data_IF_700496571655
#
_entry.id   IF_700496571655
#
_cell.length_a   1.000
_cell.length_b   1.000
_cell.length_c   1.000
_cell.angle_alpha   90.00
_cell.angle_beta   90.00
_cell.angle_gamma   90.00
#
_symmetry.space_group_name_H-M   'P 1'
#
loop_
_entity.id
_entity.type
_entity.pdbx_description
1 polymer ?
#
# COMPACT_ATOMS: atom_id res chain seq x y z
N UNK A 1 -35.48 -64.30 12.84
CA UNK A 1 -35.71 -64.17 14.28
C UNK A 1 -34.98 -62.93 14.50
N UNK A 2 -35.82 -61.99 14.63
CA UNK A 2 -35.57 -61.01 15.65
C UNK A 2 -34.44 -60.56 16.48
N UNK A 3 -34.34 -59.26 15.87
CA UNK A 3 -34.77 -58.17 16.16
C UNK A 3 -33.51 -57.44 17.32
N UNK A 4 -33.20 -56.02 17.87
CA UNK A 4 -32.50 -55.08 18.56
C UNK A 4 -32.74 -54.43 17.65
N UNK A 5 -33.41 -52.95 17.34
CA UNK A 5 -32.92 -51.52 17.36
C UNK A 5 -32.45 -50.84 19.14
N UNK A 6 -31.59 -50.52 18.83
CA UNK A 6 -31.21 -49.21 20.40
C UNK A 6 -30.82 -47.59 19.46
N UNK A 7 -32.02 -46.91 19.27
CA UNK A 7 -31.68 -45.82 19.14
C UNK A 7 -30.66 -45.00 20.33
N UNK A 8 -29.83 -44.05 19.51
CA UNK A 8 -29.19 -43.26 20.37
C UNK A 8 -29.52 -42.12 19.53
N UNK A 9 -29.64 -41.16 20.52
CA UNK A 9 -30.74 -39.31 20.22
C UNK A 9 -29.44 -38.73 19.57
N UNK A 10 -30.29 -37.69 18.86
CA UNK A 10 -29.67 -36.44 18.16
C UNK A 10 -29.44 -35.32 19.63
N UNK A 11 -28.42 -35.14 19.75
CA UNK A 11 -28.11 -34.12 20.08
C UNK A 11 -26.92 -33.01 18.77
N UNK A 12 -27.95 -32.29 18.06
CA UNK A 12 -27.44 -31.79 17.29
C UNK A 12 -27.25 -29.97 18.19
N UNK A 13 -25.67 -30.10 18.03
CA UNK A 13 -25.58 -28.27 18.31
C UNK A 13 -25.10 -27.73 17.24
N UNK A 14 -26.23 -26.71 16.58
CA UNK A 14 -26.15 -25.71 15.76
C UNK A 14 -25.49 -25.34 16.15
N UNK A 15 -24.05 -25.16 15.54
CA UNK A 15 -23.67 -23.87 15.09
C UNK A 15 -24.03 -23.04 14.31
N UNK A 16 -24.46 -22.00 14.62
CA UNK A 16 -24.66 -20.74 14.43
C UNK A 16 -23.49 -20.10 13.31
N UNK A 17 -23.17 -20.26 12.42
CA UNK A 17 -21.83 -19.56 11.80
C UNK A 17 -22.62 -18.38 11.17
N UNK A 18 -22.84 -17.05 11.76
CA UNK A 18 -23.12 -15.93 11.46
C UNK A 18 -21.98 -15.44 10.85
N UNK A 19 -22.59 -15.69 9.35
CA UNK A 19 -22.07 -15.19 8.16
C UNK A 19 -22.08 -13.63 8.31
N UNK A 20 -21.89 -12.40 8.45
CA UNK A 20 -21.44 -11.05 8.48
C UNK A 20 -21.88 -10.98 6.80
N UNK A 21 -23.04 -11.09 6.35
CA UNK A 21 -23.40 -10.45 4.26
C UNK A 21 -23.11 -9.01 4.81
N UNK A 22 -21.79 -8.52 4.35
CA UNK A 22 -21.67 -7.06 4.28
C UNK A 22 -22.18 -6.60 2.61
N UNK A 23 -23.92 -6.69 3.28
CA UNK A 23 -24.30 -6.21 1.68
C UNK A 23 -24.11 -4.98 1.73
N UNK A 24 -23.26 -4.39 0.91
CA UNK A 24 -23.40 -3.04 0.50
C UNK A 24 -24.43 -2.85 -0.54
N UNK A 25 -25.13 -2.36 0.47
CA UNK A 25 -26.49 -2.05 -0.45
C UNK A 25 -25.59 -0.49 -1.21
N UNK A 26 -25.14 -0.62 -2.62
CA UNK A 26 -24.51 0.42 -3.50
C UNK A 26 -25.69 1.38 -3.26
N UNK A 27 -26.08 2.16 -2.86
CA UNK A 27 -26.96 3.49 -2.75
C UNK A 27 -26.35 4.37 -3.68
N UNK A 28 -26.44 4.93 -4.98
CA UNK A 28 -26.01 5.92 -5.45
C UNK A 28 -25.85 6.95 -4.76
N UNK A 29 -24.88 7.31 -4.24
CA UNK A 29 -24.25 8.58 -3.79
C UNK A 29 -24.25 9.49 -4.05
N UNK A 30 -25.03 10.30 -4.37
CA UNK A 30 -24.90 11.94 -5.05
C UNK A 30 -23.51 12.35 -4.43
N UNK A 31 -23.00 13.30 -5.39
CA UNK A 31 -21.30 13.60 -5.50
C UNK A 31 -21.35 14.36 -4.17
N UNK A 32 -20.47 13.68 -3.35
CA UNK A 32 -20.47 14.05 -1.58
C UNK A 32 -19.07 15.60 -2.23
N UNK A 33 -18.70 15.43 -3.04
CA UNK A 33 -17.45 15.94 -3.18
C UNK A 33 -17.99 17.78 -3.08
N UNK A 34 -19.02 17.88 -3.66
CA UNK A 34 -19.15 19.98 -3.98
C UNK A 34 -18.70 19.91 -5.09
N UNK A 35 -17.73 18.94 -5.97
CA UNK A 35 -17.10 19.66 -7.35
C UNK A 35 -17.88 18.87 -8.53
N UNK A 36 -17.65 19.53 -9.53
CA UNK A 36 -18.82 19.25 -10.91
C UNK A 36 -17.22 19.20 -11.89
N UNK A 37 -16.58 18.39 -11.54
CA UNK A 37 -15.71 18.16 -12.61
C UNK A 37 -16.08 16.84 -13.19
N UNK A 38 -16.16 17.27 -14.80
CA UNK A 38 -16.24 16.39 -16.11
C UNK A 38 -15.30 15.39 -16.26
N UNK A 39 -15.25 14.36 -16.64
CA UNK A 39 -13.76 13.56 -17.16
C UNK A 39 -13.13 14.03 -17.94
N UNK A 40 -13.49 14.97 -19.02
CA UNK A 40 -12.36 15.46 -19.85
C UNK A 40 -11.64 16.41 -19.49
N UNK A 41 -12.01 17.11 -18.01
CA UNK A 41 -11.14 18.19 -17.67
C UNK A 41 -10.05 17.73 -16.15
N UNK A 42 -10.58 16.10 -16.32
CA UNK A 42 -9.59 15.19 -14.94
C UNK A 42 -8.05 15.62 -15.19
N UNK A 43 -7.27 15.99 -14.47
CA UNK A 43 -5.98 16.27 -14.84
C UNK A 43 -5.35 14.31 -14.71
N UNK A 44 -4.05 14.41 -15.32
CA UNK A 44 -3.26 13.58 -15.25
C UNK A 44 -2.50 13.01 -14.05
N UNK A 45 -2.47 12.46 -13.59
CA UNK A 45 -2.23 11.94 -12.48
C UNK A 45 -1.57 10.50 -12.69
N UNK A 46 -0.69 10.69 -11.49
CA UNK A 46 0.15 9.09 -11.45
C UNK A 46 0.47 8.64 -9.61
N UNK A 47 0.83 7.69 -9.34
CA UNK A 47 0.55 7.05 -7.99
C UNK A 47 1.71 6.00 -7.95
N UNK A 48 2.39 5.97 -6.77
CA UNK A 48 2.76 4.82 -6.21
C UNK A 48 2.28 3.45 -6.16
N UNK A 49 1.95 2.15 -6.49
CA UNK A 49 1.69 1.15 -6.83
C UNK A 49 0.78 0.94 -5.07
N UNK A 50 1.56 0.98 -3.94
CA UNK A 50 0.47 1.21 -2.90
C UNK A 50 -0.27 2.16 -2.56
N UNK A 51 -0.35 3.30 -3.13
CA UNK A 51 -1.34 4.96 -3.05
C UNK A 51 -2.07 4.65 -3.75
N UNK A 52 -2.04 4.02 -4.80
CA UNK A 52 -3.28 3.37 -6.43
C UNK A 52 -4.52 3.57 -5.38
N UNK A 53 -4.95 2.98 -3.98
CA UNK A 53 -6.28 3.14 -3.71
C UNK A 53 -6.65 4.44 -3.45
N UNK A 54 -5.73 5.30 -2.93
CA UNK A 54 -5.68 6.66 -2.46
C UNK A 54 -6.49 7.80 -3.68
N UNK A 55 -5.43 7.24 -4.74
CA UNK A 55 -5.61 7.94 -5.83
C UNK A 55 -7.13 7.80 -6.71
N UNK A 56 -7.41 6.10 -6.95
CA UNK A 56 -8.63 5.49 -7.38
C UNK A 56 -10.20 6.05 -6.55
N UNK A 57 -9.65 6.07 -5.40
CA UNK A 57 -11.12 6.20 -4.79
C UNK A 57 -11.54 7.65 -4.40
N UNK A 58 -10.06 8.46 -4.37
CA UNK A 58 -10.77 10.31 -4.57
C UNK A 58 -10.93 10.80 -5.89
N UNK A 59 -10.29 9.84 -6.94
CA UNK A 59 -11.03 10.17 -8.45
C UNK A 59 -12.60 9.92 -8.70
N UNK A 60 -12.43 8.41 -7.99
CA UNK A 60 -13.98 7.42 -8.36
C UNK A 60 -14.76 8.68 -7.72
N UNK A 61 -14.92 9.29 -6.35
CA UNK A 61 -16.13 10.15 -5.92
C UNK A 61 -15.78 11.63 -6.19
N UNK A 62 -15.15 11.93 -6.39
CA UNK A 62 -15.04 13.46 -7.34
C UNK A 62 -15.90 13.07 -8.65
N UNK A 63 -15.57 12.05 -9.53
CA UNK A 63 -16.11 12.01 -10.73
C UNK A 63 -17.79 11.45 -10.53
N UNK A 64 -17.67 10.91 -9.17
CA UNK A 64 -19.34 10.42 -8.83
C UNK A 64 -19.58 8.77 -10.12
N UNK A 65 -18.49 8.47 -9.82
CA UNK A 65 -18.12 6.77 -10.34
C UNK A 65 -18.44 5.95 -8.88
N UNK A 66 -19.24 4.88 -8.85
CA UNK A 66 -19.31 4.25 -8.24
C UNK A 66 -18.47 3.13 -8.33
N UNK A 67 -17.89 2.49 -6.92
CA UNK A 67 -16.57 1.68 -7.09
C UNK A 67 -16.84 1.06 -5.86
N UNK A 68 -16.31 -0.34 -6.04
CA UNK A 68 -15.86 -1.34 -4.96
C UNK A 68 -14.27 -2.46 -4.77
N UNK A 69 -14.08 -2.94 -3.80
CA UNK A 69 -12.97 -3.63 -4.16
C UNK A 69 -13.05 -4.92 -4.54
N UNK A 70 -12.24 -5.12 -5.60
CA UNK A 70 -12.03 -6.78 -6.28
C UNK A 70 -10.46 -7.21 -6.20
N UNK A 71 -10.69 -8.47 -6.20
CA UNK A 71 -9.80 -9.24 -6.30
C UNK A 71 -8.40 -8.89 -7.78
N UNK A 72 -7.63 -8.46 -8.02
CA UNK A 72 -6.97 -8.01 -9.63
C UNK A 72 -6.58 -9.28 -9.68
N UNK A 73 -7.49 -10.17 -11.19
CA UNK A 73 -7.71 -10.77 -11.65
C UNK A 73 -6.02 -11.39 -11.95
N UNK A 74 -5.56 -10.19 -13.18
CA UNK A 74 -4.06 -10.12 -13.51
C UNK A 74 -3.10 -10.64 -12.81
N UNK A 75 -2.85 -10.18 -11.15
CA UNK A 75 -2.23 -10.32 -10.48
C UNK A 75 -2.44 -11.86 -9.57
N UNK A 76 -3.55 -12.37 -9.34
CA UNK A 76 -4.40 -12.72 -8.16
C UNK A 76 -3.94 -13.09 -6.67
N UNK A 77 -2.97 -11.85 -6.58
CA UNK A 77 -2.27 -11.57 -5.36
C UNK A 77 -2.33 -9.74 -4.61
N UNK A 78 -3.90 -9.59 -5.02
CA UNK A 78 -4.00 -8.22 -4.83
C UNK A 78 -5.11 -7.77 -4.68
N UNK A 79 -5.71 -6.93 -3.77
CA UNK A 79 -7.15 -6.44 -4.01
C UNK A 79 -6.80 -4.80 -4.42
N UNK A 80 -7.80 -4.13 -5.51
CA UNK A 80 -7.96 -2.96 -6.09
C UNK A 80 -9.34 -2.73 -6.23
N UNK A 81 -9.28 -1.35 -5.95
CA UNK A 81 -10.37 -0.57 -6.01
C UNK A 81 -10.97 -0.43 -7.57
N UNK A 82 -11.96 -0.80 -8.09
CA UNK A 82 -12.53 -0.58 -9.56
C UNK A 82 -13.11 0.02 -9.52
N UNK A 83 -14.01 0.76 -10.40
CA UNK A 83 -14.79 1.21 -11.12
C UNK A 83 -15.94 0.68 -11.13
N UNK A 84 -17.54 0.68 -10.78
CA UNK A 84 -18.14 -0.73 -11.44
C UNK A 84 -19.26 0.53 -11.91
N UNK A 85 -19.51 0.43 -13.46
CA UNK A 85 -19.92 0.84 -14.24
C UNK A 85 -21.06 0.25 -14.35
N UNK A 86 -21.92 -0.68 -13.52
CA UNK A 86 -23.60 -1.53 -14.21
C UNK A 86 -24.46 -0.59 -13.90
N UNK A 87 -24.91 -0.22 -14.49
CA UNK A 87 -26.19 0.82 -14.57
C UNK A 87 -25.99 1.89 -14.37
N UNK A 88 -24.49 2.12 -14.02
CA UNK A 88 -24.47 3.76 -14.32
C UNK A 88 -23.94 4.16 -16.09
N UNK A 89 -24.28 5.19 -16.18
CA UNK A 89 -24.31 6.24 -17.82
C UNK A 89 -22.91 7.09 -17.66
N UNK A 90 -22.12 6.47 -17.51
CA UNK A 90 -20.46 6.50 -17.20
C UNK A 90 -19.99 7.53 -18.83
N UNK A 91 -19.57 9.12 -18.91
CA UNK A 91 -18.64 9.46 -20.08
C UNK A 91 -17.62 9.22 -20.51
N UNK A 92 -17.12 7.87 -19.64
CA UNK A 92 -15.84 7.45 -20.19
C UNK A 92 -15.77 6.12 -19.80
N UNK A 93 -14.67 5.34 -20.24
CA UNK A 93 -14.16 3.91 -20.12
C UNK A 93 -13.24 3.35 -18.80
N UNK A 94 -13.51 2.72 -18.24
CA UNK A 94 -11.73 2.40 -17.52
C UNK A 94 -10.78 2.17 -17.98
N UNK A 95 -10.74 1.95 -19.33
CA UNK A 95 -9.44 2.09 -20.14
C UNK A 95 -9.18 3.80 -20.50
N UNK A 96 -10.00 4.65 -20.53
CA UNK A 96 -9.90 6.20 -20.92
C UNK A 96 -9.43 6.78 -19.31
N UNK A 97 -9.95 6.24 -18.07
CA UNK A 97 -9.91 6.74 -16.93
C UNK A 97 -8.02 5.80 -16.51
N UNK A 98 -8.00 4.92 -16.93
CA UNK A 98 -6.64 4.00 -17.14
C UNK A 98 -4.91 5.02 -17.78
N UNK A 99 -5.65 5.64 -18.52
CA UNK A 99 -4.89 6.73 -19.71
C UNK A 99 -4.51 8.22 -18.86
N UNK A 100 -5.45 8.58 -17.77
CA UNK A 100 -5.57 9.95 -17.30
C UNK A 100 -4.82 9.83 -15.84
N UNK A 101 -4.77 8.54 -15.65
CA UNK A 101 -4.89 7.99 -14.11
C UNK A 101 -3.37 6.80 -13.91
N UNK A 102 -1.96 7.17 -14.18
CA UNK A 102 -0.99 6.42 -14.40
C UNK A 102 -0.68 5.59 -12.74
N UNK A 103 -0.21 4.87 -12.95
CA UNK A 103 0.72 3.82 -11.80
C UNK A 103 1.96 3.56 -12.09
N UNK A 104 3.00 4.49 -11.77
CA UNK A 104 4.24 4.04 -12.42
C UNK A 104 5.25 3.76 -11.03
N UNK A 105 4.69 3.47 -10.08
CA UNK A 105 5.76 3.08 -8.98
C UNK A 105 6.38 4.81 -8.35
N UNK A 106 7.03 4.97 -7.54
CA UNK A 106 7.47 5.55 -6.74
C UNK A 106 8.32 6.85 -7.74
N UNK A 107 9.55 6.30 -7.76
CA UNK A 107 10.25 6.78 -9.01
C UNK A 107 9.50 7.12 -10.24
N UNK A 108 9.35 6.23 -10.77
CA UNK A 108 8.46 6.71 -12.33
C UNK A 108 6.83 7.94 -12.04
N UNK A 109 6.61 8.11 -10.79
CA UNK A 109 5.48 9.06 -11.13
C UNK A 109 6.07 10.35 -10.37
N UNK A 110 7.44 10.71 -9.55
CA UNK A 110 7.81 11.87 -9.56
C UNK A 110 9.08 12.63 -10.89
N UNK A 111 9.08 11.43 -11.72
CA UNK A 111 9.75 11.55 -12.87
C UNK A 111 8.84 12.37 -13.71
N UNK A 112 7.54 11.45 -13.96
CA UNK A 112 6.39 11.85 -14.69
C UNK A 112 5.56 13.39 -14.12
N UNK A 113 6.27 13.68 -13.31
CA UNK A 113 5.51 14.97 -12.79
C UNK A 113 6.57 15.71 -12.90
N UNK A 114 8.11 15.77 -12.92
CA UNK A 114 9.38 16.68 -13.31
C UNK A 114 9.37 17.04 -14.94
N UNK A 115 8.70 15.96 -15.28
CA UNK A 115 8.89 15.93 -17.06
C UNK A 115 7.50 16.52 -17.59
N UNK A 116 6.57 16.55 -16.79
CA UNK A 116 5.26 17.54 -16.91
C UNK A 116 4.47 16.11 -17.33
N UNK A 117 4.52 15.35 -17.83
CA UNK A 117 3.88 14.34 -18.19
C UNK A 117 2.58 13.63 -17.33
N UNK A 118 2.15 14.27 -16.25
CA UNK A 118 1.43 14.16 -15.32
C UNK A 118 1.53 15.93 -14.36
N UNK A 119 0.16 15.76 -13.80
CA UNK A 119 -0.33 17.27 -12.96
C UNK A 119 -0.21 17.14 -11.58
N UNK A 120 -0.16 15.94 -11.51
CA UNK A 120 -0.14 15.10 -9.92
C UNK A 120 -0.01 14.34 -9.44
N UNK A 121 0.75 13.79 -8.07
CA UNK A 121 0.61 12.57 -8.12
C UNK A 121 0.12 12.08 -6.40
N UNK A 122 0.20 10.72 -6.05
CA UNK A 122 0.43 10.46 -4.75
C UNK A 122 1.21 9.41 -4.88
N UNK A 123 2.45 9.76 -4.21
CA UNK A 123 3.60 8.81 -3.81
C UNK A 123 3.56 8.44 -2.17
N UNK A 124 4.28 6.95 -2.49
CA UNK A 124 4.33 6.40 -1.07
C UNK A 124 5.28 6.96 0.02
N UNK A 125 6.28 8.14 -0.48
CA UNK A 125 7.24 8.54 0.21
C UNK A 125 7.72 9.97 -0.40
N UNK A 126 8.23 10.54 0.43
CA UNK A 126 8.81 12.15 -0.12
C UNK A 126 9.71 12.24 -1.54
N UNK A 127 9.85 13.23 -2.13
CA UNK A 127 10.83 13.12 -2.97
C UNK A 127 12.52 12.59 -2.51
N UNK A 128 12.96 12.06 -3.27
CA UNK A 128 14.64 11.99 -2.74
C UNK A 128 15.72 12.73 -3.56
N UNK A 129 16.60 12.53 -3.01
CA UNK A 129 18.16 13.44 -3.13
C UNK A 129 18.39 13.31 -4.90
N UNK A 130 17.62 11.72 -5.25
CA UNK A 130 18.23 11.81 -6.91
C UNK A 130 16.90 12.61 -7.72
N UNK A 131 15.70 12.24 -7.31
CA UNK A 131 14.42 12.82 -7.85
C UNK A 131 14.35 14.72 -7.80
N UNK A 132 14.60 15.67 -6.94
CA UNK A 132 15.30 16.82 -6.40
C UNK A 132 16.30 16.99 -7.11
N UNK A 133 17.45 16.42 -7.41
CA UNK A 133 18.14 17.11 -8.28
C UNK A 133 17.94 17.26 -9.69
N UNK A 134 16.86 15.91 -10.31
CA UNK A 134 16.66 15.93 -10.95
C UNK A 134 15.72 16.85 -11.67
N UNK A 135 14.64 17.33 -10.61
CA UNK A 135 13.67 18.83 -11.01
C UNK A 135 14.65 19.81 -10.63
N UNK A 136 15.48 20.11 -10.03
CA UNK A 136 16.51 21.23 -9.81
C UNK A 136 17.30 21.40 -11.44
N UNK A 137 17.63 20.42 -12.03
CA UNK A 137 18.60 20.09 -13.41
C UNK A 137 17.70 20.80 -14.51
N UNK A 138 16.23 20.89 -14.26
CA UNK A 138 15.43 21.47 -15.39
C UNK A 138 14.45 22.01 -14.72
N UNK A 139 14.92 23.16 -13.14
CA UNK A 139 14.39 24.18 -13.20
C UNK A 139 12.80 24.12 -12.76
N UNK A 140 12.34 22.82 -12.27
CA UNK A 140 11.35 22.87 -11.57
C UNK A 140 11.19 22.70 -10.04
N UNK A 141 10.75 23.27 -9.47
CA UNK A 141 10.01 22.79 -8.20
C UNK A 141 9.09 22.37 -7.54
N UNK A 142 9.10 20.96 -7.20
CA UNK A 142 7.94 19.97 -6.52
C UNK A 142 7.34 20.71 -5.33
N UNK A 143 6.01 20.74 -4.70
CA UNK A 143 5.85 20.49 -4.01
C UNK A 143 4.92 19.35 -3.57
N UNK A 144 5.47 18.99 -2.13
CA UNK A 144 5.00 17.70 -1.38
C UNK A 144 4.43 18.22 0.01
N UNK A 145 3.36 17.24 0.22
CA UNK A 145 2.97 16.90 1.64
C UNK A 145 1.92 16.11 1.70
N UNK A 146 2.55 15.72 3.20
CA UNK A 146 2.11 14.43 3.98
C UNK A 146 0.37 14.59 3.91
N UNK A 147 0.12 13.09 3.35
CA UNK A 147 -1.55 13.07 3.39
C UNK A 147 -2.01 12.12 4.44
N UNK A 148 -1.58 10.82 4.40
CA UNK A 148 -1.93 9.86 5.48
C UNK A 148 -0.45 9.27 5.76
N UNK A 149 -0.46 8.42 7.19
CA UNK A 149 0.25 7.67 7.74
C UNK A 149 0.46 6.52 7.02
N UNK A 150 1.59 5.61 6.92
CA UNK A 150 1.98 4.47 6.89
C UNK A 150 3.02 3.88 7.88
N UNK A 151 3.82 2.56 7.82
CA UNK A 151 4.89 2.32 8.12
C UNK A 151 5.62 1.48 6.85
N UNK A 152 7.08 0.96 6.99
CA UNK A 152 7.84 -0.32 6.43
C UNK A 152 7.65 -1.30 7.93
N UNK A 153 6.97 -2.37 7.49
CA UNK A 153 7.02 -3.36 7.87
C UNK A 153 7.63 -4.50 7.55
N UNK A 154 8.16 -5.49 8.53
CA UNK A 154 9.02 -6.86 8.17
C UNK A 154 8.28 -8.13 8.30
N UNK A 155 8.32 -8.78 6.80
CA UNK A 155 7.02 -10.02 6.67
C UNK A 155 7.99 -11.33 6.62
N UNK A 156 7.58 -12.23 7.32
CA UNK A 156 8.48 -13.90 7.38
C UNK A 156 7.32 -14.84 6.88
N UNK A 157 8.28 -16.08 6.36
CA UNK A 157 7.04 -16.60 6.26
C UNK A 157 6.51 -17.50 7.62
N UNK A 158 4.81 -17.78 7.65
CA UNK A 158 4.33 -18.36 8.74
C UNK A 158 5.05 -19.45 9.56
N UNK A 159 5.86 -20.41 9.24
CA UNK A 159 6.28 -21.42 9.60
C UNK A 159 7.84 -20.84 10.79
N UNK A 160 8.22 -19.73 10.50
CA UNK A 160 9.38 -19.22 11.21
C UNK A 160 8.57 -18.73 12.50
N UNK A 161 9.38 -19.42 13.45
CA UNK A 161 9.07 -19.43 14.80
C UNK A 161 9.82 -17.64 15.59
N UNK A 162 10.40 -16.75 14.84
CA UNK A 162 10.39 -15.39 15.28
C UNK A 162 9.17 -14.73 14.73
N UNK A 163 8.65 -13.66 16.08
CA UNK A 163 7.54 -12.69 15.96
C UNK A 163 8.27 -11.43 16.37
N UNK A 164 8.95 -11.39 16.61
CA UNK A 164 9.63 -9.60 17.23
C UNK A 164 11.38 -9.98 16.97
N UNK A 165 11.53 -9.16 16.64
CA UNK A 165 13.06 -8.38 16.53
C UNK A 165 12.92 -7.03 17.28
N UNK A 166 14.53 -6.74 17.53
CA UNK A 166 14.28 -5.18 17.87
C UNK A 166 15.28 -4.45 16.56
N UNK A 167 14.94 -3.06 16.56
CA UNK A 167 15.03 -2.56 15.43
C UNK A 167 17.01 -2.58 15.26
N UNK A 168 17.76 -2.83 16.04
CA UNK A 168 19.35 -3.13 16.49
C UNK A 168 18.95 -4.60 15.23
N UNK A 169 18.56 -5.57 15.91
CA UNK A 169 18.53 -6.87 15.08
C UNK A 169 18.17 -7.05 13.91
N UNK A 170 16.94 -6.16 13.16
CA UNK A 170 16.80 -5.70 11.52
C UNK A 170 18.41 -5.17 10.88
N UNK A 171 18.86 -3.84 11.57
CA UNK A 171 20.02 -3.54 11.18
C UNK A 171 20.74 -4.64 10.89
N UNK A 172 21.43 -5.26 11.98
CA UNK A 172 22.54 -6.22 11.94
C UNK A 172 21.90 -7.64 11.10
N UNK A 173 20.69 -7.60 10.93
CA UNK A 173 20.31 -8.49 9.82
C UNK A 173 20.47 -7.90 8.34
N UNK A 174 20.53 -7.25 8.07
CA UNK A 174 20.82 -6.29 6.47
C UNK A 174 22.08 -5.66 6.60
N UNK A 175 22.75 -5.84 7.47
CA UNK A 175 24.17 -5.17 7.69
C UNK A 175 25.06 -6.66 7.37
N UNK A 176 24.39 -7.74 7.58
CA UNK A 176 25.26 -9.13 7.50
C UNK A 176 25.85 -9.40 8.89
N UNK A 177 25.60 -8.73 10.08
CA UNK A 177 26.07 -9.11 10.97
C UNK A 177 25.58 -10.38 11.73
N UNK A 178 23.85 -10.68 11.50
CA UNK A 178 23.46 -11.39 12.49
C UNK A 178 22.85 -12.63 10.73
N UNK A 179 23.18 -13.33 10.45
CA UNK A 179 23.49 -14.32 9.78
C UNK A 179 22.51 -15.47 10.00
N UNK A 180 21.93 -16.17 10.73
CA UNK A 180 21.39 -17.47 11.25
C UNK A 180 19.92 -16.75 12.24
N UNK A 181 19.03 -17.35 12.25
CA UNK A 181 17.63 -17.48 12.89
C UNK A 181 17.90 -17.52 14.31
N UNK A 182 18.80 -18.48 15.04
CA UNK A 182 19.28 -18.83 16.53
C UNK A 182 19.12 -17.97 16.84
N UNK A 183 20.27 -16.30 16.24
CA UNK A 183 20.86 -15.72 16.95
C UNK A 183 19.77 -14.65 17.81
N UNK A 184 18.45 -14.84 16.75
CA UNK A 184 17.65 -14.33 17.44
C UNK A 184 16.21 -15.22 17.97
N UNK A 185 16.71 -16.05 18.05
CA UNK A 185 15.55 -16.86 18.94
C UNK A 185 14.67 -17.49 18.05
N UNK A 186 14.97 -18.26 16.47
CA UNK A 186 14.95 -18.90 15.49
C UNK A 186 15.67 -20.04 15.36
N UNK A 187 15.46 -20.94 14.73
CA UNK A 187 16.06 -22.38 13.94
C UNK A 187 16.84 -21.86 13.94
N UNK A 188 18.33 -23.15 13.92
CA UNK A 188 19.34 -23.24 13.40
C UNK A 188 19.31 -23.33 11.90
N UNK A 189 19.25 -22.48 11.42
CA UNK A 189 19.35 -21.98 9.80
C UNK A 189 19.57 -20.06 9.36
N UNK A 190 20.58 -20.69 8.48
CA UNK A 190 21.03 -18.98 7.86
C UNK A 190 20.05 -18.53 7.50
N UNK A 191 19.66 -16.92 7.94
CA UNK A 191 18.45 -15.76 7.16
C UNK A 191 18.36 -15.43 5.72
N UNK A 192 17.50 -15.68 4.90
CA UNK A 192 17.85 -15.08 3.67
C UNK A 192 17.08 -13.61 3.23
N UNK A 193 18.17 -12.44 3.58
CA UNK A 193 17.87 -11.40 3.77
C UNK A 193 17.22 -10.68 2.58
N UNK A 194 16.12 -10.56 2.13
CA UNK A 194 15.24 -9.74 0.62
C UNK A 194 15.54 -8.90 0.33
N UNK A 195 16.10 -7.94 -0.59
CA UNK A 195 15.96 -6.31 -0.61
C UNK A 195 15.33 -6.49 -1.66
N UNK A 196 14.96 -4.72 -2.67
CA UNK A 196 14.01 -4.63 -3.32
C UNK A 196 15.22 -3.82 -4.45
N UNK A 197 14.70 -3.56 -5.51
CA UNK A 197 14.99 -2.59 -6.86
C UNK A 197 15.75 -1.11 -6.04
N UNK A 198 16.44 -0.80 -6.59
CA UNK A 198 16.49 1.10 -6.40
C UNK A 198 15.49 1.86 -6.68
N UNK A 199 14.93 1.80 -7.39
CA UNK A 199 13.80 2.41 -7.76
C UNK A 199 12.47 2.32 -6.75
N UNK A 200 12.34 1.04 -5.92
CA UNK A 200 11.44 1.07 -5.36
C UNK A 200 10.85 1.84 -4.12
N UNK A 201 9.75 2.54 -3.73
CA UNK A 201 9.79 3.36 -2.49
C UNK A 201 9.84 2.70 -1.20
N UNK A 202 9.31 1.33 -1.44
CA UNK A 202 10.17 0.81 -0.14
C UNK A 202 11.41 0.54 0.02
N UNK A 203 12.43 0.34 -0.96
CA UNK A 203 13.88 -0.15 -0.94
C UNK A 203 14.30 1.54 -0.23
N UNK A 204 14.22 2.67 -0.56
CA UNK A 204 14.40 3.83 -0.35
C UNK A 204 13.89 4.35 1.38
N UNK A 205 12.44 3.58 1.56
CA UNK A 205 12.15 3.79 3.57
C UNK A 205 13.37 3.02 3.76
N UNK A 206 13.72 1.50 3.43
CA UNK A 206 14.42 0.66 4.05
C UNK A 206 16.08 1.38 4.40
N UNK A 207 16.38 1.93 3.59
CA UNK A 207 17.71 2.45 3.13
C UNK A 207 17.39 4.10 4.17
N UNK A 208 17.18 5.03 4.57
CA UNK A 208 16.48 6.40 4.59
C UNK A 208 15.99 5.98 6.50
N UNK A 209 15.04 4.76 6.79
CA UNK A 209 14.29 5.28 7.90
C UNK A 209 15.20 4.05 8.43
N UNK A 210 15.48 2.92 7.98
CA UNK A 210 15.55 1.71 8.95
C UNK A 210 17.15 1.80 9.15
N UNK A 211 17.98 1.67 7.56
CA UNK A 211 19.34 1.48 8.01
C UNK A 211 20.17 2.73 8.41
N UNK A 212 19.33 4.42 8.17
CA UNK A 212 19.79 5.10 8.36
C UNK A 212 21.47 5.67 8.30
N UNK A 213 22.02 5.12 7.18
CA UNK A 213 22.93 5.29 6.51
C UNK A 213 24.31 4.28 6.69
N UNK A 214 23.95 3.27 7.94
CA UNK A 214 24.26 2.01 6.93
C UNK A 214 24.08 1.41 5.76
N UNK A 215 25.45 0.71 5.42
CA UNK A 215 25.71 0.30 3.66
C UNK A 215 24.54 -1.32 4.25
N UNK A 216 23.61 -1.51 3.39
CA UNK A 216 23.34 -3.07 3.88
C UNK A 216 24.62 -3.95 3.14
N UNK A 217 24.18 -5.32 2.81
CA UNK A 217 24.64 -6.32 2.27
C UNK A 217 23.89 -6.53 0.92
N UNK A 218 24.65 -7.21 0.11
CA UNK A 218 24.31 -7.53 -1.29
C UNK A 218 23.54 -8.77 -1.31
N UNK A 219 21.85 -8.29 -0.88
CA UNK A 219 20.68 -9.51 -0.44
C UNK A 219 20.50 -10.18 -1.42
N UNK A 220 19.99 -11.16 -1.50
CA UNK A 220 19.23 -11.63 -2.53
C UNK A 220 17.66 -10.89 -3.03
N UNK A 221 17.96 -10.00 -4.30
CA UNK A 221 16.87 -9.11 -5.00
C UNK A 221 15.58 -10.35 -5.43
N UNK A 222 14.87 -9.94 -4.85
CA UNK A 222 13.32 -10.34 -5.59
C UNK A 222 13.19 -10.34 -6.39
N UNK A 223 13.27 -11.63 -7.85
CA UNK A 223 13.16 -11.59 -8.71
C UNK A 223 11.97 -10.11 -9.41
N UNK A 224 11.59 -9.95 -10.49
CA UNK A 224 9.81 -9.21 -10.46
C UNK A 224 9.48 -10.45 -11.01
N UNK A 225 8.51 -10.60 -10.66
CA UNK A 225 7.69 -11.44 -11.21
C UNK A 225 6.63 -10.67 -11.94
N UNK A 226 5.99 -10.66 -13.17
CA UNK A 226 6.07 -10.36 -14.44
C UNK A 226 3.92 -9.86 -13.79
N UNK A 227 3.69 -9.00 -13.42
CA UNK A 227 2.34 -8.69 -13.46
C UNK A 227 2.52 -7.72 -11.97
N UNK A 228 3.36 -7.62 -10.84
CA UNK A 228 3.19 -6.51 -10.08
C UNK A 228 4.37 -6.76 -9.06
N UNK A 229 5.32 -5.86 -8.80
CA UNK A 229 6.34 -5.24 -8.07
C UNK A 229 6.40 -5.58 -7.18
N UNK A 230 5.24 -5.27 -6.35
CA UNK A 230 4.92 -5.18 -4.76
C UNK A 230 4.51 -6.46 -4.14
N UNK A 231 3.81 -7.15 -5.01
CA UNK A 231 3.46 -9.05 -4.62
C UNK A 231 4.41 -9.71 -4.97
N UNK A 232 5.72 -9.38 -5.71
CA UNK A 232 7.23 -10.22 -5.36
C UNK A 232 7.77 -10.74 -3.90
N UNK A 233 7.60 -9.60 -2.89
CA UNK A 233 8.44 -9.94 -1.65
C UNK A 233 7.09 -10.53 -1.00
N UNK A 234 5.97 -10.57 -1.28
CA UNK A 234 5.24 -11.81 -0.06
C UNK A 234 5.70 -13.34 -1.34
N UNK A 235 5.54 -13.59 -2.42
CA UNK A 235 5.42 -14.45 -2.89
C UNK A 235 6.80 -15.69 -2.58
N UNK A 236 7.90 -14.88 -2.41
CA UNK A 236 9.11 -14.83 -2.15
C UNK A 236 8.86 -15.81 -0.49
N UNK A 237 8.64 -14.96 0.77
CA UNK A 237 8.48 -14.78 1.84
C UNK A 237 7.38 -16.35 2.10
N UNK A 238 6.37 -16.07 1.40
CA UNK A 238 5.60 -17.72 1.57
C UNK A 238 6.68 -19.21 1.01
N UNK A 239 7.50 -19.27 0.03
CA UNK A 239 8.26 -19.71 -0.79
C UNK A 239 9.13 -20.06 0.36
N UNK A 240 9.88 -19.12 1.18
CA UNK A 240 11.21 -19.06 1.39
C UNK A 240 10.82 -19.37 3.05
N UNK A 241 10.87 -20.31 3.96
CA UNK A 241 10.56 -20.76 5.44
C UNK A 241 11.19 -20.01 5.93
N UNK A 242 12.90 -19.23 5.60
CA UNK A 242 13.78 -18.26 6.33
C UNK A 242 14.28 -17.33 5.67
N UNK A 243 13.33 -16.94 4.85
CA UNK A 243 13.39 -15.49 4.27
C UNK A 243 13.16 -14.74 4.98
N UNK A 244 13.49 -13.17 4.57
CA UNK A 244 12.91 -12.16 5.45
C UNK A 244 12.63 -10.65 4.67
N UNK A 245 11.74 -10.14 4.40
CA UNK A 245 11.63 -9.14 3.70
C UNK A 245 11.06 -7.78 4.01
N UNK A 246 10.72 -6.85 3.56
CA UNK A 246 10.22 -5.51 3.96
C UNK A 246 9.03 -5.09 2.94
N UNK A 247 7.73 -3.98 3.06
CA UNK A 247 6.84 -3.96 2.77
C UNK A 247 6.29 -2.26 3.15
N UNK A 248 5.44 -1.97 2.22
CA UNK A 248 4.39 -1.17 3.49
C UNK A 248 3.38 -1.45 4.18
N UNK A 249 3.06 -1.41 5.15
CA UNK A 249 1.99 -1.93 6.09
C UNK A 249 1.10 -1.31 5.27
N UNK A 250 0.27 -0.52 4.81
CA UNK A 250 -1.27 -0.88 4.27
C UNK A 250 -0.80 -1.46 3.13
N UNK A 251 -0.04 -2.10 1.90
CA UNK A 251 -0.75 -2.35 1.07
C UNK A 251 -0.67 -4.03 1.57
N UNK A 252 0.45 -4.73 2.41
CA UNK A 252 0.14 -5.79 3.32
C UNK A 252 -1.38 -6.21 3.84
N UNK A 253 -2.02 -5.17 4.60
CA UNK A 253 -2.90 -5.52 5.28
C UNK A 253 -4.13 -5.33 4.76
N UNK A 254 -4.45 -4.24 3.48
CA UNK A 254 -5.35 -3.68 2.58
C UNK A 254 -5.65 -4.48 1.54
N UNK A 255 -4.14 -4.46 1.14
CA UNK A 255 -3.89 -5.56 -0.36
C UNK A 255 -3.84 -6.10 -1.17
N UNK A 256 -2.98 -6.92 0.00
CA UNK A 256 -2.65 -8.36 -0.40
C UNK A 256 -3.98 -9.03 0.79
N UNK A 257 -3.63 -8.42 1.75
CA UNK A 257 -4.36 -9.55 3.52
C UNK A 257 -4.22 -10.87 3.01
N UNK A 258 -5.29 -11.63 2.90
CA UNK A 258 -5.32 -13.41 3.23
C UNK A 258 -5.01 -14.57 1.82
N UNK A 259 -4.11 -13.44 0.37
CA UNK A 259 -4.49 -13.73 -0.33
C UNK A 259 -3.10 -14.44 -0.79
N UNK A 260 -1.67 -13.84 0.17
CA UNK A 260 -0.65 -14.79 0.14
C UNK A 260 -0.39 -14.69 1.93
N UNK A 261 0.05 -16.15 2.35
CA UNK A 261 0.19 -16.06 3.92
C UNK A 261 1.52 -15.65 4.56
N UNK A 262 1.91 -14.98 5.40
CA UNK A 262 2.68 -14.09 5.45
C UNK A 262 2.45 -13.55 6.62
N UNK A 263 3.79 -13.70 7.85
CA UNK A 263 3.41 -13.29 9.29
C UNK A 263 4.15 -11.63 8.97
N UNK A 264 3.32 -10.55 9.71
CA UNK A 264 4.39 -9.58 10.16
C UNK A 264 5.06 -9.22 11.92
N UNK A 265 6.65 -9.18 11.44
CA UNK A 265 7.19 -9.03 12.45
C UNK A 265 6.31 -7.67 13.59
N UNK A 266 6.45 -8.01 14.71
CA UNK A 266 6.97 -7.17 16.00
C UNK A 266 7.98 -6.42 15.78
N UNK A 267 8.17 -4.93 16.24
CA UNK A 267 9.60 -4.66 15.97
C UNK A 267 9.42 -3.30 17.34
N UNK A 268 10.99 -3.93 18.35
CA UNK A 268 10.68 -3.26 19.37
C UNK A 268 9.67 -3.70 20.39
N UNK A 269 8.97 -4.84 20.48
CA UNK A 269 7.70 -5.58 20.74
C UNK A 269 6.68 -4.79 20.69
N UNK A 270 6.82 -3.85 19.75
CA UNK A 270 5.78 -2.93 19.43
C UNK A 270 4.70 -3.70 17.67
N UNK A 271 3.72 -4.44 17.81
CA UNK A 271 2.89 -4.61 16.81
C UNK A 271 2.47 -3.65 15.90
N UNK A 272 2.78 -3.75 14.42
CA UNK A 272 2.44 -2.79 13.86
C UNK A 272 0.73 -2.89 13.40
N UNK A 273 -0.16 -1.50 13.72
CA UNK A 273 -1.40 -1.85 13.80
C UNK A 273 -1.84 -0.24 13.50
N UNK A 274 -2.70 0.23 13.18
CA UNK A 274 -3.40 1.35 13.15
C UNK A 274 -2.96 2.09 14.26
N UNK A 275 -3.54 1.88 15.51
CA UNK A 275 -3.33 2.30 16.39
C UNK A 275 -1.45 2.88 16.77
N UNK A 276 -1.34 1.99 16.87
CA UNK A 276 0.57 2.42 17.06
C UNK A 276 1.05 2.57 16.25
N UNK A 277 0.63 2.68 14.85
CA UNK A 277 1.28 3.61 13.74
C UNK A 277 0.67 5.54 13.85
N UNK A 278 -0.75 5.43 14.40
CA UNK A 278 -1.37 6.62 15.09
C UNK A 278 -0.48 7.52 15.94
N UNK A 279 -0.13 6.71 17.19
CA UNK A 279 0.49 7.38 18.26
C UNK A 279 1.72 7.24 18.06
N UNK A 280 2.57 6.71 16.84
CA UNK A 280 3.81 6.51 16.67
C UNK A 280 4.69 5.76 17.43
N UNK A 281 4.36 4.96 18.11
CA UNK A 281 5.01 3.69 19.04
C UNK A 281 5.70 2.72 17.96
N UNK A 282 5.10 2.36 16.83
CA UNK A 282 6.15 1.96 15.94
C UNK A 282 6.72 2.64 15.44
N UNK A 283 8.22 1.58 15.12
CA UNK A 283 9.55 2.49 15.21
C UNK A 283 9.69 2.80 13.99
N UNK A 284 9.14 2.48 12.59
CA UNK A 284 9.51 2.72 11.16
C UNK A 284 8.01 3.04 10.38
N UNK A 285 7.41 4.20 11.43
CA UNK A 285 6.28 4.95 10.57
C UNK A 285 6.92 5.79 9.57
N UNK A 286 6.02 5.91 8.77
CA UNK A 286 6.16 7.06 7.13
C UNK A 286 4.87 7.39 7.01
N UNK A 287 5.27 8.34 6.27
CA UNK A 287 3.67 9.52 5.27
C UNK A 287 3.87 9.09 3.91
N UNK A 288 2.31 8.61 3.14
CA UNK A 288 2.43 9.06 2.34
C UNK A 288 2.33 10.43 1.91
N UNK A 289 2.43 11.09 0.30
CA UNK A 289 2.15 12.32 0.01
C UNK A 289 2.03 12.44 -0.97
N UNK A 290 1.35 13.38 -1.12
CA UNK A 290 0.82 14.25 -2.50
C UNK A 290 1.77 15.56 -3.02
N UNK A 291 1.93 15.71 -4.38
CA UNK A 291 2.74 16.54 -4.97
C UNK A 291 2.28 17.15 -6.35
N UNK A 292 2.95 17.94 -6.37
CA UNK A 292 2.55 19.03 -7.21
C UNK A 292 3.70 19.76 -8.06
N UNK A 293 3.56 20.46 -9.35
CA UNK A 293 4.51 21.86 -9.46
C UNK A 293 4.38 22.89 -8.91
N UNK A 294 5.29 23.94 -8.39
CA UNK A 294 5.03 25.13 -8.14
C UNK A 294 4.60 25.94 -9.08
N UNK A 295 4.74 25.48 -9.94
CA UNK A 295 4.42 26.43 -11.28
C UNK A 295 2.94 26.22 -11.23
N UNK A 296 1.95 24.83 -11.35
CA UNK A 296 0.91 24.81 -11.61
C UNK A 296 -0.03 25.67 -10.87
N UNK A 297 -0.72 26.08 -12.38
CA UNK A 297 -2.12 27.09 -11.90
C UNK A 297 -2.77 26.70 -10.59
N UNK A 298 -3.09 27.75 -9.69
CA UNK A 298 -4.14 27.69 -8.78
C UNK A 298 -5.19 27.25 -9.30
N UNK A 299 -6.05 27.68 -10.33
CA UNK A 299 -7.10 27.78 -11.14
C UNK A 299 -7.56 26.20 -11.30
N UNK A 300 -6.41 25.53 -12.00
CA UNK A 300 -6.51 23.80 -12.30
C UNK A 300 -6.65 23.11 -11.69
N UNK A 301 -7.42 22.12 -12.06
CA UNK A 301 -7.83 21.35 -11.47
C UNK A 301 -6.89 20.09 -10.40
N UNK A 302 -6.56 20.12 -11.54
CA UNK A 302 -5.20 19.43 -10.62
C UNK A 302 -4.37 20.00 -9.03
N UNK A 303 -4.48 21.74 -9.23
CA UNK A 303 -4.09 22.41 -7.82
C UNK A 303 -5.31 22.21 -7.08
N UNK A 304 -6.67 22.54 -7.48
CA UNK A 304 -7.78 22.48 -6.84
C UNK A 304 -8.05 20.88 -6.15
N UNK A 305 -7.26 20.06 -6.52
CA UNK A 305 -7.48 18.75 -6.05
C UNK A 305 -6.71 18.42 -4.96
N UNK A 306 -5.31 19.03 -5.53
CA UNK A 306 -4.51 18.95 -4.14
C UNK A 306 -4.96 19.50 -3.48
N UNK A 307 -5.06 20.75 -3.57
CA UNK A 307 -5.48 21.41 -1.83
C UNK A 307 -7.23 20.65 -1.07
N UNK A 308 -7.69 19.88 -2.03
CA UNK A 308 -8.72 19.32 -1.41
C UNK A 308 -8.82 17.89 -1.10
N UNK A 309 -7.38 17.54 -1.33
CA UNK A 309 -7.08 16.47 0.19
C UNK A 309 -6.79 16.48 1.18
N UNK A 310 -6.34 17.64 1.34
CA UNK A 310 -6.22 18.28 2.83
C UNK A 310 -6.95 18.93 3.42
N UNK A 311 -8.66 18.97 3.03
CA UNK A 311 -9.64 19.05 3.80
C UNK A 311 -10.30 17.69 4.38
N UNK A 312 -11.07 17.99 5.29
CA UNK A 312 -11.88 16.82 6.37
C UNK A 312 -12.38 16.23 5.15
N UNK A 313 -13.11 16.01 4.16
CA UNK A 313 -13.83 15.46 2.57
C UNK A 313 -12.73 14.69 2.61
N UNK A 314 -11.41 15.51 2.09
CA UNK A 314 -10.41 14.63 1.12
C UNK A 314 -9.92 13.39 2.44
N UNK A 315 -9.52 13.69 4.15
CA UNK A 315 -9.09 12.79 4.77
C UNK A 315 -9.96 11.80 5.00
N UNK A 316 -11.52 11.98 4.72
CA UNK A 316 -12.51 11.34 5.03
C UNK A 316 -12.19 9.59 3.81
N UNK A 317 -12.21 10.41 2.69
CA UNK A 317 -11.73 9.49 1.85
C UNK A 317 -10.22 8.66 1.59
N UNK A 318 -9.34 9.19 2.51
CA UNK A 318 -8.07 9.16 2.74
C UNK A 318 -8.53 7.39 3.79
N UNK A 319 -9.19 8.16 4.65
CA UNK A 319 -9.47 7.29 5.77
C UNK A 319 -10.26 5.44 5.19
N UNK A 320 -11.46 5.81 4.19
CA UNK A 320 -11.94 5.41 3.38
C UNK A 320 -10.57 3.98 2.56
N UNK A 321 -10.42 4.53 1.71
CA UNK A 321 -9.64 3.87 1.42
C UNK A 321 -8.20 3.43 1.75
N UNK A 322 -8.44 2.95 3.03
CA UNK A 322 -7.36 2.01 4.27
C UNK A 322 -6.68 2.63 4.94
N UNK A 323 -5.91 3.81 4.04
CA UNK A 323 -5.00 4.39 5.17
C UNK A 323 -5.08 5.49 6.29
N UNK A 324 -4.63 6.04 6.96
CA UNK A 324 -4.88 6.48 8.55
C UNK A 324 -4.30 8.12 8.04
N UNK A 325 -5.62 9.06 7.53
CA UNK A 325 -5.06 10.47 7.28
C UNK A 325 -4.48 11.07 8.09
N UNK A 326 -3.57 12.30 8.08
CA UNK A 326 -3.15 13.18 8.61
C UNK A 326 -4.42 14.08 9.08
N UNK A 327 -4.66 14.25 10.12
CA UNK A 327 -5.87 15.43 10.17
C UNK A 327 -5.29 16.52 11.42
N UNK A 328 -5.16 17.60 10.75
CA UNK A 328 -4.63 19.29 11.35
C UNK A 328 -5.68 19.59 12.08
#
# INVERSE_FOLDING_TARGET
MQTAMKLYGLFGIACLSAALTISSCAKSERRTSGWDVKFEDWPLTDCSTSTRPVRDLVAYKVLGVPYKWEEDWLSGTTYIIKPDFNGTKSSFSYKDYLEKNLCSGTHGAYENLIESKTDMIIASRDISRNELKSANDVGIKIITKPVAIDALVFIVNPKNPVRNLSSDQVRKIYTGEITNWKEVGGVDHTITPYIRDTDSGSQEKMETLVMAGLTMIDGTYMPEIIGSQMASPYLQIEMDEYGIGYTPFFYCTAMVRDLIKVNMLSIDSVVPSKESLKNNTYPFVSSIYAAIRETESQESIAHKLFQFIFTKSGADMIDESGYIAIKD
#
